data_IF_697372960839
#
_entry.id   IF_697372960839
#
_cell.length_a   1.000
_cell.length_b   1.000
_cell.length_c   1.000
_cell.angle_alpha   90.00
_cell.angle_beta   90.00
_cell.angle_gamma   90.00
#
_symmetry.space_group_name_H-M   'P 1'
#
loop_
_entity.id
_entity.type
_entity.pdbx_description
1 polymer ?
#
# COMPACT_ATOMS: atom_id res chain seq x y z
N UNK A 1 -35.64 41.34 52.61
CA UNK A 1 -34.62 40.17 52.20
C UNK A 1 -35.08 39.36 51.31
N UNK A 2 -34.82 38.99 50.29
CA UNK A 2 -35.29 37.75 48.75
C UNK A 2 -34.03 38.24 47.80
N UNK A 3 -33.26 37.07 48.15
CA UNK A 3 -32.52 36.72 47.36
C UNK A 3 -33.24 36.20 45.76
N UNK A 4 -32.93 37.01 44.46
CA UNK A 4 -33.44 36.84 43.14
C UNK A 4 -32.75 35.62 43.15
N UNK A 5 -32.21 34.52 42.54
CA UNK A 5 -31.39 33.35 42.04
C UNK A 5 -31.51 33.38 40.41
N UNK A 6 -31.02 33.99 39.79
CA UNK A 6 -31.02 33.98 38.21
C UNK A 6 -30.50 32.99 37.23
N UNK A 7 -30.98 31.95 37.67
CA UNK A 7 -30.62 30.14 36.67
C UNK A 7 -30.26 30.82 34.94
N UNK A 8 -28.81 30.73 34.55
CA UNK A 8 -28.07 31.15 33.37
C UNK A 8 -28.63 29.73 32.86
N UNK A 9 -29.68 29.30 32.26
CA UNK A 9 -29.37 28.00 31.51
C UNK A 9 -28.67 28.08 30.04
N UNK A 10 -27.33 27.40 30.02
CA UNK A 10 -26.27 27.73 29.16
C UNK A 10 -26.81 26.79 28.24
N UNK A 11 -27.01 27.15 27.03
CA UNK A 11 -27.13 26.19 25.73
C UNK A 11 -26.11 25.73 25.74
N UNK A 12 -25.64 24.39 25.95
CA UNK A 12 -24.76 23.86 25.24
C UNK A 12 -25.03 23.30 23.75
N UNK A 13 -24.39 23.59 23.13
CA UNK A 13 -24.03 23.91 21.40
C UNK A 13 -23.32 22.65 21.53
N UNK A 14 -23.64 21.35 21.46
CA UNK A 14 -22.76 20.68 20.40
C UNK A 14 -22.53 20.28 18.72
N UNK A 15 -21.71 20.92 19.29
CA UNK A 15 -20.64 20.97 17.14
C UNK A 15 -20.27 19.43 17.43
N UNK A 16 -21.56 18.88 16.36
CA UNK A 16 -21.20 17.40 15.69
C UNK A 16 -20.14 18.29 15.10
N UNK A 17 -18.73 17.88 15.30
CA UNK A 17 -17.73 17.31 14.16
C UNK A 17 -18.39 16.90 13.11
N UNK A 18 -18.43 17.01 11.95
CA UNK A 18 -18.39 16.50 10.75
C UNK A 18 -17.36 16.10 10.54
N UNK A 19 -17.02 14.85 10.66
CA UNK A 19 -15.92 13.88 10.14
C UNK A 19 -16.05 14.25 8.65
N UNK A 20 -14.40 15.05 8.80
CA UNK A 20 -13.67 15.00 7.53
C UNK A 20 -13.92 13.94 6.67
N UNK A 21 -14.51 14.06 5.75
CA UNK A 21 -14.15 12.74 4.35
C UNK A 21 -12.41 12.53 4.82
N UNK A 22 -12.26 11.49 4.78
CA UNK A 22 -10.92 11.20 4.95
C UNK A 22 -10.48 11.06 3.44
N UNK A 23 -9.70 12.31 3.36
CA UNK A 23 -9.04 12.78 1.50
C UNK A 23 -8.32 11.28 0.90
N UNK A 24 -9.72 10.88 0.21
CA UNK A 24 -9.75 9.52 -0.41
C UNK A 24 -9.20 9.37 -2.05
N UNK A 25 -8.33 10.82 -2.60
CA UNK A 25 -8.27 11.36 -3.70
C UNK A 25 -6.91 11.69 -3.27
N UNK A 26 -5.18 11.26 -3.87
CA UNK A 26 -4.41 11.68 -4.25
C UNK A 26 -3.84 12.18 -5.74
N UNK A 27 -3.86 13.27 -5.79
CA UNK A 27 -3.30 14.24 -6.76
C UNK A 27 -1.59 14.58 -7.11
N UNK A 28 -1.14 14.14 -7.95
CA UNK A 28 0.36 14.10 -8.40
C UNK A 28 0.82 15.71 -8.28
N UNK A 29 1.46 16.50 -7.88
CA UNK A 29 1.95 17.54 -8.40
C UNK A 29 3.23 17.46 -9.38
N UNK A 30 3.73 18.57 -10.05
CA UNK A 30 4.43 18.99 -11.00
C UNK A 30 6.05 18.48 -10.52
N UNK A 31 6.85 17.67 -11.09
CA UNK A 31 8.35 17.66 -10.45
C UNK A 31 8.87 16.10 -10.58
N UNK A 32 10.71 16.38 -10.48
CA UNK A 32 10.94 15.22 -10.55
C UNK A 32 11.35 15.00 -8.76
N UNK A 33 11.49 13.66 -8.58
CA UNK A 33 11.66 13.20 -6.65
C UNK A 33 13.32 12.80 -7.10
N UNK A 34 13.87 12.94 -6.09
CA UNK A 34 15.29 12.32 -5.15
C UNK A 34 14.92 10.66 -4.76
N UNK A 35 15.29 9.47 -5.92
CA UNK A 35 15.25 8.48 -5.88
C UNK A 35 15.88 7.90 -4.30
N UNK A 36 15.66 8.71 -3.10
CA UNK A 36 16.85 8.16 -1.75
C UNK A 36 15.77 7.74 -0.65
N UNK A 37 14.78 7.75 -0.94
CA UNK A 37 13.91 6.87 0.28
C UNK A 37 13.85 7.82 1.19
N UNK A 38 13.99 9.28 1.15
CA UNK A 38 13.99 10.60 2.67
C UNK A 38 12.39 11.49 1.52
N UNK A 39 12.52 11.96 2.81
CA UNK A 39 11.27 13.24 2.47
C UNK A 39 11.64 14.13 2.59
N UNK A 40 12.35 14.78 1.81
CA UNK A 40 13.34 16.06 1.55
C UNK A 40 12.27 17.30 1.88
N UNK A 41 12.64 18.53 2.98
CA UNK A 41 11.93 19.60 2.80
C UNK A 41 11.31 20.53 1.66
N UNK A 42 10.28 20.26 1.63
CA UNK A 42 9.70 21.35 0.44
C UNK A 42 9.99 20.60 -0.93
N UNK A 43 10.56 19.52 -1.30
CA UNK A 43 10.26 18.61 -2.31
C UNK A 43 9.21 17.87 -2.52
N UNK A 44 8.51 17.28 -1.62
CA UNK A 44 7.07 16.61 -1.94
C UNK A 44 5.93 17.42 -1.62
N UNK A 45 5.57 17.69 -2.33
CA UNK A 45 4.85 19.45 -2.71
C UNK A 45 3.18 19.00 -2.66
N UNK A 46 2.72 17.99 -2.96
CA UNK A 46 1.56 16.91 -2.83
C UNK A 46 0.65 17.18 -1.65
N UNK A 47 -0.55 17.30 -1.59
CA UNK A 47 -1.23 16.70 -0.72
C UNK A 47 -1.35 15.51 -0.12
N UNK A 48 -1.11 15.20 1.11
CA UNK A 48 -0.41 13.84 2.03
C UNK A 48 -1.99 13.12 1.93
N UNK A 49 -2.21 11.92 1.28
CA UNK A 49 -3.63 11.24 1.98
C UNK A 49 -2.48 10.17 2.99
N UNK A 50 -3.51 9.73 4.27
CA UNK A 50 -3.47 8.82 5.04
C UNK A 50 -4.44 7.71 4.97
N UNK A 51 -3.83 6.65 4.43
CA UNK A 51 -4.98 5.55 5.31
C UNK A 51 -5.09 5.53 6.58
N UNK A 52 -6.18 4.15 6.43
CA UNK A 52 -6.56 3.98 7.27
C UNK A 52 -5.92 3.14 8.50
N UNK A 53 -4.64 2.45 8.03
CA UNK A 53 -3.92 2.00 8.46
C UNK A 53 -2.49 2.69 8.94
N UNK A 54 -2.90 3.91 8.66
CA UNK A 54 -1.32 4.75 9.14
C UNK A 54 -0.47 5.16 8.38
N UNK A 55 -0.11 4.40 6.78
CA UNK A 55 0.42 4.73 5.53
C UNK A 55 0.29 5.98 5.44
N UNK A 56 1.15 7.38 5.19
CA UNK A 56 0.84 8.14 3.98
C UNK A 56 1.47 8.47 2.93
N UNK A 57 1.06 8.69 2.13
CA UNK A 57 1.06 8.90 0.80
C UNK A 57 1.32 10.13 0.10
N UNK A 58 2.37 10.57 -0.77
CA UNK A 58 2.69 11.66 -1.82
C UNK A 58 2.53 11.03 -2.67
N UNK A 59 2.55 12.04 -3.84
CA UNK A 59 2.66 12.04 -5.04
C UNK A 59 3.46 13.40 -6.14
N UNK A 60 4.48 12.82 -6.74
CA UNK A 60 5.05 13.66 -8.07
C UNK A 60 5.18 12.65 -9.21
N UNK A 61 4.83 13.58 -10.70
CA UNK A 61 4.75 13.64 -12.06
C UNK A 61 5.59 14.29 -12.71
N UNK A 62 6.20 13.65 -13.67
CA UNK A 62 6.92 14.40 -14.30
C UNK A 62 6.71 14.34 -16.12
N UNK A 63 7.32 14.31 -17.21
CA UNK A 63 6.79 13.90 -18.42
C UNK A 63 7.07 12.89 -18.81
N UNK A 64 7.64 11.73 -17.72
CA UNK A 64 8.26 10.54 -17.84
C UNK A 64 7.47 9.53 -16.85
N UNK A 65 7.20 10.17 -15.52
CA UNK A 65 7.65 9.06 -14.66
C UNK A 65 6.70 9.64 -13.19
N UNK A 66 5.85 8.60 -12.80
CA UNK A 66 4.98 8.64 -11.17
C UNK A 66 5.89 8.52 -10.29
N UNK A 67 6.26 9.53 -9.44
CA UNK A 67 7.03 9.14 -8.29
C UNK A 67 6.08 9.37 -7.18
N UNK A 68 5.84 8.03 -6.23
CA UNK A 68 5.43 7.73 -4.53
C UNK A 68 5.88 7.86 -3.64
N UNK A 69 5.63 8.59 -2.37
CA UNK A 69 6.57 8.30 -1.30
C UNK A 69 5.76 8.16 -0.76
N UNK A 70 5.66 6.38 0.24
CA UNK A 70 4.89 6.04 0.98
C UNK A 70 5.89 5.92 2.53
N UNK A 71 5.27 6.72 3.69
CA UNK A 71 5.59 6.29 4.65
C UNK A 71 4.67 6.16 6.15
N UNK A 72 4.80 4.95 7.13
CA UNK A 72 4.51 4.32 8.04
C UNK A 72 5.28 4.37 8.97
N UNK A 73 4.79 4.39 10.28
CA UNK A 73 5.30 4.07 11.42
C UNK A 73 5.71 2.45 11.77
N UNK A 74 6.64 1.77 11.58
CA UNK A 74 7.18 0.26 11.86
C UNK A 74 8.74 0.76 12.81
N UNK A 75 8.22 -0.49 14.07
CA UNK A 75 8.97 -0.51 15.01
C UNK A 75 10.16 -1.44 14.53
N UNK A 76 9.82 -2.32 13.97
CA UNK A 76 10.37 -3.66 13.62
C UNK A 76 11.34 -4.20 12.82
N UNK A 77 11.84 -2.89 11.26
CA UNK A 77 12.57 -2.85 10.32
C UNK A 77 12.64 -4.63 9.63
N UNK A 78 11.97 -5.34 8.82
CA UNK A 78 11.91 -6.36 8.91
C UNK A 78 12.47 -6.54 7.33
N UNK A 79 13.31 -7.21 7.49
CA UNK A 79 14.08 -7.68 6.01
C UNK A 79 14.71 -8.88 5.86
N UNK A 80 14.54 -9.63 7.14
CA UNK A 80 14.91 -11.16 6.71
C UNK A 80 14.09 -12.06 6.25
N UNK A 81 13.48 -11.84 5.03
CA UNK A 81 12.59 -12.72 4.26
C UNK A 81 13.42 -13.34 3.46
N UNK A 82 13.30 -14.79 3.75
CA UNK A 82 13.84 -15.42 2.65
C UNK A 82 15.66 -15.20 3.10
N UNK A 83 15.92 -15.22 3.46
CA UNK A 83 17.75 -15.09 4.15
C UNK A 83 18.48 -16.34 4.20
N UNK A 84 19.65 -16.51 4.02
CA UNK A 84 20.29 -17.50 4.49
C UNK A 84 20.92 -17.09 5.64
N UNK A 85 21.23 -18.07 6.70
CA UNK A 85 22.55 -18.00 7.56
C UNK A 85 23.58 -18.91 7.92
N UNK A 86 24.62 -17.74 7.96
CA UNK A 86 25.67 -18.60 8.14
C UNK A 86 25.90 -19.61 9.50
N UNK A 87 26.00 -20.79 9.81
CA UNK A 87 26.84 -20.93 11.72
C UNK A 87 28.49 -21.00 11.72
N UNK A 88 29.39 -20.53 10.80
CA UNK A 88 30.89 -20.89 10.27
C UNK A 88 30.91 -21.83 9.46
N UNK A 89 30.18 -23.21 9.33
CA UNK A 89 30.16 -23.48 8.20
C UNK A 89 29.84 -23.78 7.06
N UNK A 90 28.12 -23.93 7.14
CA UNK A 90 27.60 -23.70 5.96
C UNK A 90 26.44 -23.14 6.15
N UNK A 91 25.99 -22.70 5.16
CA UNK A 91 24.79 -22.10 4.67
C UNK A 91 23.30 -22.57 4.55
N UNK A 92 22.89 -22.37 5.74
CA UNK A 92 21.41 -22.87 5.68
C UNK A 92 20.47 -22.01 5.25
N UNK A 93 19.59 -22.23 4.35
CA UNK A 93 18.09 -21.06 4.79
C UNK A 93 17.72 -20.75 6.29
N UNK A 94 17.46 -18.75 6.45
CA UNK A 94 16.76 -19.02 8.12
C UNK A 94 15.50 -19.44 7.95
N UNK A 95 14.65 -19.66 6.76
CA UNK A 95 13.63 -20.80 7.33
C UNK A 95 13.72 -22.62 7.87
N UNK A 96 14.86 -22.92 7.14
CA UNK A 96 15.20 -24.00 8.03
C UNK A 96 15.16 -23.96 8.85
N UNK A 97 16.30 -23.09 9.58
CA UNK A 97 16.67 -22.97 11.08
C UNK A 97 15.76 -22.36 11.86
N UNK A 98 14.96 -21.36 11.48
CA UNK A 98 13.48 -20.84 12.77
C UNK A 98 12.85 -21.37 12.70
N UNK A 99 12.14 -22.43 11.81
CA UNK A 99 11.05 -22.79 11.11
C UNK A 99 10.08 -21.77 10.66
N UNK A 100 10.91 -20.57 10.24
CA UNK A 100 10.30 -19.61 9.31
C UNK A 100 11.31 -18.66 8.38
N UNK A 101 10.94 -18.35 7.34
CA UNK A 101 11.32 -17.83 6.87
C UNK A 101 11.64 -16.12 6.84
N UNK A 102 11.92 -15.67 8.39
CA UNK A 102 11.79 -14.60 8.31
C UNK A 102 10.74 -13.52 7.36
N UNK A 103 10.76 -12.73 8.31
CA UNK A 103 9.45 -11.39 8.04
C UNK A 103 10.13 -9.99 6.78
N UNK A 104 9.62 -9.60 6.43
CA UNK A 104 9.62 -8.26 5.38
C UNK A 104 8.28 -7.55 5.06
N UNK A 105 9.08 -6.06 5.84
CA UNK A 105 7.98 -4.78 4.84
C UNK A 105 7.44 -4.77 3.65
N UNK A 106 6.50 -4.59 3.11
CA UNK A 106 6.30 -4.87 1.75
C UNK A 106 4.97 -3.48 1.58
N UNK A 107 5.17 -2.91 0.70
CA UNK A 107 3.73 -2.00 0.41
C UNK A 107 3.33 -2.33 -1.27
N UNK A 108 2.12 -2.30 -1.47
CA UNK A 108 1.76 -2.88 -2.63
C UNK A 108 0.81 -1.51 -3.53
N UNK A 109 1.05 -1.19 -5.04
CA UNK A 109 0.06 -0.74 -5.41
C UNK A 109 -0.62 -1.28 -6.36
N UNK A 110 -2.17 -1.29 -6.39
CA UNK A 110 -3.41 -2.15 -7.14
C UNK A 110 -4.01 -1.02 -8.06
N UNK A 111 -3.46 -1.66 -9.29
CA UNK A 111 -4.50 0.00 -10.06
C UNK A 111 -5.23 -1.10 -11.45
N UNK A 112 -6.01 -0.15 -11.54
CA UNK A 112 -7.14 -1.05 -11.98
C UNK A 112 -6.94 -0.90 -13.87
N UNK A 113 -6.89 -2.59 -14.57
CA UNK A 113 -6.56 -2.58 -15.89
C UNK A 113 -7.97 -2.81 -16.78
N UNK A 114 -7.87 -2.38 -17.66
CA UNK A 114 -8.21 -2.38 -18.88
C UNK A 114 -8.29 -4.21 -19.57
N UNK A 115 -9.47 -4.83 -19.64
CA UNK A 115 -9.67 -5.86 -20.50
C UNK A 115 -9.35 -5.78 -22.36
N UNK A 116 -9.07 -6.47 -23.05
CA UNK A 116 -8.33 -6.51 -24.43
C UNK A 116 -9.29 -5.64 -25.29
N UNK A 117 -10.18 -5.39 -24.41
CA UNK A 117 -11.41 -4.79 -25.42
C UNK A 117 -11.72 -3.11 -25.13
N UNK A 118 -10.83 -3.14 -24.71
CA UNK A 118 -10.40 -1.52 -23.74
C UNK A 118 -11.81 -1.02 -22.75
N UNK A 119 -12.34 -2.15 -22.45
CA UNK A 119 -13.36 -1.46 -20.79
C UNK A 119 -12.58 -1.93 -20.14
N UNK A 120 -12.39 -0.98 -18.98
CA UNK A 120 -11.96 -0.73 -17.41
C UNK A 120 -12.72 -2.03 -16.47
N UNK A 121 -11.95 -2.60 -16.30
CA UNK A 121 -12.52 -4.09 -15.10
C UNK A 121 -12.79 -3.12 -13.79
N UNK A 122 -13.54 -3.66 -13.37
CA UNK A 122 -14.25 -2.68 -12.30
C UNK A 122 -14.81 -3.91 -11.44
N UNK A 123 -15.19 -3.18 -9.85
CA UNK A 123 -16.25 -4.35 -9.21
C UNK A 123 -15.26 -5.38 -8.71
N UNK A 124 -15.85 -6.90 -9.15
CA UNK A 124 -14.97 -8.25 -8.55
C UNK A 124 -13.94 -8.76 -9.87
N UNK A 125 -14.13 -7.59 -11.03
CA UNK A 125 -13.14 -7.84 -11.91
C UNK A 125 -11.65 -7.21 -11.92
N UNK A 126 -11.46 -5.86 -11.31
CA UNK A 126 -10.53 -5.39 -10.82
C UNK A 126 -9.89 -4.86 -9.55
N UNK A 127 -9.61 -3.36 -9.36
CA UNK A 127 -8.85 -3.38 -8.67
C UNK A 127 -9.93 -2.88 -7.13
N UNK A 128 -10.42 -3.88 -6.29
CA UNK A 128 -10.66 -3.76 -5.44
C UNK A 128 -10.86 -4.37 -3.92
N UNK A 129 -10.41 -3.68 -2.73
CA UNK A 129 -10.13 -4.31 -1.31
C UNK A 129 -11.25 -5.03 -1.12
N UNK A 130 -12.10 -4.69 -1.03
CA UNK A 130 -13.42 -4.93 -0.73
C UNK A 130 -13.75 -6.66 -1.34
N UNK A 131 -13.57 -6.32 -2.65
CA UNK A 131 -14.05 -7.63 -3.37
C UNK A 131 -12.91 -8.73 -3.63
N UNK A 132 -11.92 -8.14 -3.45
CA UNK A 132 -10.40 -9.17 -3.43
C UNK A 132 -10.77 -10.37 -3.02
N UNK A 133 -11.53 -11.49 -3.27
CA UNK A 133 -11.14 -12.54 -2.36
C UNK A 133 -10.15 -12.90 -1.11
N UNK A 134 -10.71 -12.77 0.09
CA UNK A 134 -10.09 -13.15 1.21
C UNK A 134 -10.32 -15.07 1.46
N UNK A 135 -9.14 -15.81 2.12
CA UNK A 135 -8.88 -16.93 1.67
C UNK A 135 -8.63 -17.50 0.30
N UNK A 136 -7.98 -18.48 0.30
CA UNK A 136 -6.79 -18.30 1.05
C UNK A 136 -5.83 -17.45 0.12
N UNK A 137 -5.77 -16.85 -1.09
CA UNK A 137 -4.87 -15.97 -1.72
C UNK A 137 -5.59 -14.42 -1.89
N UNK A 138 -5.31 -13.34 -2.09
CA UNK A 138 -6.36 -12.16 -2.45
C UNK A 138 -5.63 -12.25 -3.69
N UNK A 139 -7.05 -12.52 -4.62
CA UNK A 139 -7.08 -12.29 -6.61
C UNK A 139 -8.35 -11.53 -6.92
N UNK A 140 -8.34 -11.77 -8.14
CA UNK A 140 -9.47 -11.30 -8.80
C UNK A 140 -10.70 -12.65 -8.52
N UNK A 141 -12.22 -12.04 -9.07
CA UNK A 141 -12.98 -13.06 -8.53
C UNK A 141 -13.13 -13.80 -10.10
N UNK A 142 -13.79 -13.16 -10.77
CA UNK A 142 -14.56 -13.89 -11.98
C UNK A 142 -12.93 -13.90 -13.06
N UNK A 143 -13.25 -15.51 -14.15
CA UNK A 143 -12.96 -15.37 -15.01
C UNK A 143 -12.70 -14.19 -16.13
N UNK A 144 -11.55 -13.81 -16.46
CA UNK A 144 -10.87 -12.72 -17.04
C UNK A 144 -10.34 -11.33 -16.41
N UNK A 145 -10.75 -11.22 -15.38
CA UNK A 145 -11.06 -10.29 -13.92
C UNK A 145 -8.98 -10.29 -13.51
N UNK A 146 -8.64 -8.89 -13.95
CA UNK A 146 -7.58 -8.77 -13.81
C UNK A 146 -6.78 -7.28 -13.57
N UNK A 147 -5.71 -7.35 -12.56
CA UNK A 147 -5.03 -6.17 -12.28
C UNK A 147 -3.32 -5.88 -12.38
N UNK A 148 -3.20 -4.84 -12.13
CA UNK A 148 -1.71 -4.36 -12.18
C UNK A 148 -1.19 -4.17 -10.65
N UNK A 149 -0.04 -4.41 -10.10
CA UNK A 149 0.58 -4.61 -9.14
C UNK A 149 2.02 -4.14 -9.09
N UNK A 150 2.52 -3.07 -8.81
CA UNK A 150 3.71 -2.71 -7.85
C UNK A 150 3.73 -3.24 -6.21
N UNK A 151 4.68 -3.83 -6.43
CA UNK A 151 5.02 -4.47 -5.15
C UNK A 151 6.48 -4.04 -4.65
N UNK A 152 6.80 -3.42 -3.57
CA UNK A 152 8.07 -3.17 -3.47
C UNK A 152 8.01 -3.93 -2.21
N UNK A 153 9.59 -4.63 -1.41
CA UNK A 153 9.28 -5.79 -0.37
C UNK A 153 10.78 -5.33 0.04
N UNK A 154 11.14 -5.21 1.22
CA UNK A 154 12.04 -4.62 1.81
C UNK A 154 13.59 -5.41 2.28
N UNK A 155 13.38 -6.97 1.77
CA UNK A 155 14.23 -7.79 2.14
C UNK A 155 14.43 -8.13 0.39
N UNK A 156 13.82 -8.39 -0.20
CA UNK A 156 14.44 -9.12 -2.00
C UNK A 156 14.22 -7.54 -2.68
N UNK A 157 13.47 -5.96 -2.59
CA UNK A 157 13.87 -5.43 -3.85
C UNK A 157 14.23 -3.75 -3.36
N UNK A 158 14.11 -3.93 -2.39
CA UNK A 158 15.36 -2.26 -1.63
C UNK A 158 16.62 -2.55 -1.52
N UNK A 159 17.18 -3.48 -1.37
CA UNK A 159 18.63 -3.49 -1.76
C UNK A 159 18.98 -3.25 -3.32
N UNK A 160 18.26 -3.70 -4.72
CA UNK A 160 18.29 -3.78 -5.50
C UNK A 160 17.75 -2.80 -6.25
N UNK A 161 17.26 -1.66 -5.44
CA UNK A 161 16.71 -0.34 -6.08
C UNK A 161 15.80 -0.39 -7.13
N UNK A 162 15.03 -1.42 -6.81
CA UNK A 162 13.67 -1.94 -8.07
C UNK A 162 12.50 -2.08 -7.40
N UNK A 163 11.31 -2.31 -8.05
CA UNK A 163 10.34 -2.77 -7.85
C UNK A 163 9.81 -3.54 -8.26
N UNK A 164 8.72 -4.53 -7.73
CA UNK A 164 8.49 -6.04 -8.98
C UNK A 164 7.05 -5.26 -9.42
N UNK A 165 7.15 -5.57 -10.86
CA UNK A 165 5.68 -5.64 -11.78
C UNK A 165 5.00 -6.57 -11.92
N UNK A 166 3.73 -6.79 -11.56
CA UNK A 166 3.44 -7.75 -11.69
C UNK A 166 1.45 -7.36 -11.88
N UNK A 167 0.69 -8.65 -12.02
CA UNK A 167 -0.25 -8.78 -12.43
C UNK A 167 -1.13 -10.19 -11.58
N UNK A 168 -2.08 -9.86 -11.00
CA UNK A 168 -2.89 -10.58 -10.49
C UNK A 168 -4.38 -10.88 -11.33
N UNK A 169 -4.65 -12.50 -11.52
CA UNK A 169 -5.44 -12.64 -12.10
C UNK A 169 -6.39 -13.40 -11.05
N UNK A 170 -7.67 -14.36 -11.36
CA UNK A 170 -8.81 -15.00 -10.71
C UNK A 170 -8.18 -16.60 -10.16
N UNK A 171 -7.14 -16.73 -10.68
CA UNK A 171 -6.98 -18.11 -10.49
C UNK A 171 -6.01 -18.07 -9.07
N UNK A 172 -6.46 -19.47 -8.45
CA UNK A 172 -6.19 -19.78 -7.28
C UNK A 172 -5.21 -20.86 -6.82
N UNK A 173 -5.28 -22.48 -8.08
CA UNK A 173 -4.35 -23.14 -8.37
C UNK A 173 -3.13 -23.27 -8.88
N UNK A 174 -3.22 -22.36 -9.96
CA UNK A 174 -1.77 -22.21 -10.74
C UNK A 174 -0.79 -21.57 -9.63
N UNK A 175 0.18 -21.22 -10.58
CA UNK A 175 1.79 -21.27 -9.82
C UNK A 175 1.83 -19.73 -8.71
N UNK A 176 2.07 -19.53 -7.89
CA UNK A 176 1.97 -18.88 -7.18
C UNK A 176 0.58 -17.87 -6.97
N UNK A 177 0.20 -18.71 -7.29
CA UNK A 177 -1.66 -18.65 -6.99
C UNK A 177 -2.45 -16.89 -8.20
N UNK A 178 -2.00 -16.85 -8.96
CA UNK A 178 -2.52 -16.24 -9.90
C UNK A 178 -2.04 -14.78 -9.87
N UNK A 179 -0.48 -14.83 -9.34
CA UNK A 179 0.46 -13.75 -9.15
C UNK A 179 1.23 -13.92 -10.04
N UNK A 180 1.52 -13.28 -10.70
CA UNK A 180 2.44 -13.40 -11.81
C UNK A 180 3.45 -12.20 -12.35
N UNK A 181 4.68 -13.04 -12.76
CA UNK A 181 5.46 -11.12 -13.15
C UNK A 181 4.93 -10.68 -14.59
N UNK A 182 5.25 -9.39 -14.68
CA UNK A 182 5.08 -8.97 -16.43
C UNK A 182 6.36 -9.24 -17.00
N UNK A 183 6.40 -9.02 -18.18
CA UNK A 183 7.22 -9.67 -18.97
C UNK A 183 8.36 -8.75 -19.44
N UNK A 184 7.92 -7.40 -18.55
CA UNK A 184 8.83 -5.92 -18.95
C UNK A 184 8.97 -5.46 -20.46
#
# INVERSE_FOLDING_TARGET
MKKLLRLLMGCVFFVWGVSAFAQTTLTATTGTATLDGVESPGEWTSGAVMTTRGVTIKAMIDAENLYVLATWSDATQSVAKDSWIFDGTNWTLAEVVNNKGGDEDRIGFVWQMKDEQGQTLTGADGANCAAFCHPPIMRTNNEGGRVDVWHWKAARFNPMGFTDDKYWDNCDTCEDGGRHGDDG
#
